data_IF_109457689496
#
_entry.id   IF_109457689496
#
_cell.length_a   1.000
_cell.length_b   1.000
_cell.length_c   1.000
_cell.angle_alpha   90.00
_cell.angle_beta   90.00
_cell.angle_gamma   90.00
#
_symmetry.space_group_name_H-M   'P 1'
#
loop_
_entity.id
_entity.type
_entity.pdbx_description
1 polymer ?
#
# COMPACT_ATOMS: atom_id res chain seq x y z
N UNK A 1 -2.51 -4.19 -9.86
CA UNK A 1 -2.40 -4.82 -8.60
C UNK A 1 -1.31 -3.68 -7.94
N UNK A 2 -1.74 -3.03 -6.51
CA UNK A 2 -0.52 -2.21 -6.11
C UNK A 2 0.61 -2.93 -6.05
N UNK A 3 1.99 -2.99 -7.25
CA UNK A 3 2.93 -3.38 -6.68
C UNK A 3 3.80 -2.64 -5.54
N UNK A 4 3.38 -1.22 -5.67
CA UNK A 4 4.60 -0.40 -4.80
C UNK A 4 3.86 0.76 -3.82
N UNK A 5 3.72 0.23 -2.54
CA UNK A 5 3.45 0.95 -1.20
C UNK A 5 4.16 1.61 -0.64
N UNK A 6 4.33 3.03 -1.09
CA UNK A 6 5.39 3.74 -0.65
C UNK A 6 5.53 3.90 1.52
N UNK A 7 4.30 3.34 1.80
CA UNK A 7 4.58 3.15 3.53
C UNK A 7 4.19 1.55 4.20
N UNK A 8 4.40 0.69 3.18
CA UNK A 8 5.07 -0.37 3.44
C UNK A 8 6.47 -0.72 4.57
N UNK A 9 5.94 -1.35 5.92
CA UNK A 9 6.99 -1.54 6.93
C UNK A 9 7.48 -2.36 5.98
N UNK A 10 7.53 -3.42 5.28
CA UNK A 10 8.87 -4.08 4.82
C UNK A 10 8.80 -4.23 3.46
N UNK A 11 9.55 -3.79 2.95
CA UNK A 11 9.84 -3.54 1.27
C UNK A 11 10.24 -4.78 0.70
N UNK A 12 10.12 -6.01 1.42
CA UNK A 12 9.94 -7.15 0.61
C UNK A 12 8.69 -7.70 -0.13
N UNK A 13 7.21 -6.85 0.72
CA UNK A 13 5.90 -7.34 0.02
C UNK A 13 5.86 -6.44 -1.27
N UNK A 14 6.40 -5.27 -1.51
CA UNK A 14 6.57 -4.70 -2.83
C UNK A 14 7.30 -5.45 -3.67
N UNK A 15 8.05 -6.05 -2.89
CA UNK A 15 9.43 -6.92 -4.68
C UNK A 15 8.25 -8.58 -4.75
N UNK A 16 7.48 -9.04 -3.84
CA UNK A 16 6.40 -9.96 -3.45
C UNK A 16 5.14 -9.51 -5.03
N UNK A 17 4.69 -8.66 -4.60
CA UNK A 17 3.62 -7.74 -5.17
C UNK A 17 4.01 -8.15 -6.67
N UNK A 18 5.07 -7.13 -6.91
CA UNK A 18 6.02 -6.84 -8.22
C UNK A 18 6.06 -8.24 -9.14
N UNK A 19 6.66 -9.61 -8.04
CA UNK A 19 7.07 -10.53 -8.96
C UNK A 19 5.70 -11.47 -9.10
N UNK A 20 4.70 -11.27 -8.24
CA UNK A 20 3.33 -11.75 -9.08
C UNK A 20 2.32 -11.02 -9.96
N UNK A 21 2.56 -10.08 -9.90
CA UNK A 21 2.09 -8.74 -11.18
C UNK A 21 2.52 -9.40 -12.54
N UNK A 22 3.82 -9.36 -12.27
CA UNK A 22 4.53 -9.91 -13.60
C UNK A 22 4.38 -11.29 -14.29
N UNK A 23 4.46 -11.94 -12.82
CA UNK A 23 4.24 -13.73 -13.21
C UNK A 23 2.53 -13.91 -13.86
N UNK A 24 1.98 -13.01 -13.79
CA UNK A 24 0.61 -13.19 -14.07
C UNK A 24 -0.02 -12.25 -14.47
N UNK A 25 0.84 -11.34 -15.38
CA UNK A 25 0.52 -10.48 -16.80
C UNK A 25 -0.82 -9.47 -15.64
N UNK A 26 -0.33 -9.21 -14.40
CA UNK A 26 -1.42 -8.31 -14.02
C UNK A 26 -1.00 -6.86 -14.28
N UNK A 27 -1.95 -5.96 -14.67
CA UNK A 27 -1.65 -4.52 -14.39
C UNK A 27 -1.40 -4.16 -13.11
N UNK A 28 -0.05 -3.03 -13.17
CA UNK A 28 0.62 -2.98 -11.83
C UNK A 28 0.12 -1.36 -11.99
N UNK A 29 0.63 -1.08 -10.16
CA UNK A 29 0.13 0.47 -9.98
C UNK A 29 0.95 0.56 -8.70
N UNK A 30 1.34 2.10 -8.14
CA UNK A 30 2.11 2.67 -7.52
C UNK A 30 1.04 3.52 -6.69
N UNK A 31 1.42 4.02 -5.30
CA UNK A 31 0.27 4.61 -4.84
C UNK A 31 1.68 5.02 -3.22
N UNK A 32 0.91 6.35 -2.58
CA UNK A 32 1.85 6.84 -1.47
C UNK A 32 1.28 6.02 -0.05
N UNK A 33 -0.19 5.88 -0.10
CA UNK A 33 -1.11 5.72 0.98
C UNK A 33 -1.12 6.95 2.16
N UNK A 34 -0.89 7.65 1.81
CA UNK A 34 -1.32 9.07 2.65
C UNK A 34 -1.84 9.30 3.43
N UNK A 35 -1.36 9.67 4.57
CA UNK A 35 -1.98 9.63 6.01
C UNK A 35 -1.90 10.88 6.06
N UNK A 36 -1.64 11.71 5.85
CA UNK A 36 -1.14 13.42 5.97
C UNK A 36 -0.90 14.01 4.73
N UNK A 37 -0.98 15.14 4.58
CA UNK A 37 -0.59 16.10 3.20
C UNK A 37 0.33 16.06 2.60
N UNK A 38 1.73 15.84 3.61
CA UNK A 38 3.07 15.59 3.10
C UNK A 38 3.52 14.35 2.56
N UNK A 39 2.43 13.52 2.72
CA UNK A 39 2.88 12.06 1.98
C UNK A 39 2.34 11.90 0.95
N UNK A 40 1.69 12.92 0.43
CA UNK A 40 0.81 12.53 -1.00
C UNK A 40 1.54 12.93 -2.30
N UNK A 41 1.74 11.66 -2.83
CA UNK A 41 2.28 12.02 -4.15
C UNK A 41 3.77 11.55 -3.98
N UNK A 42 4.12 11.06 -2.84
CA UNK A 42 5.39 10.53 -2.98
C UNK A 42 5.62 9.29 -3.52
N UNK A 43 4.46 8.36 -3.98
CA UNK A 43 4.65 7.32 -5.03
C UNK A 43 3.18 7.54 -5.65
N UNK A 44 3.55 7.45 -7.15
CA UNK A 44 2.10 7.40 -7.50
C UNK A 44 2.56 6.41 -9.09
N UNK A 45 1.32 6.16 -9.37
CA UNK A 45 1.31 5.53 -11.42
C UNK A 45 0.92 6.83 -11.97
N UNK A 46 1.72 7.22 -13.28
CA UNK A 46 1.44 7.99 -14.39
C UNK A 46 0.89 7.32 -15.08
N UNK A 47 -0.67 7.71 -15.26
CA UNK A 47 -1.49 7.58 -16.36
C UNK A 47 -1.80 8.36 -18.03
N UNK A 48 -1.13 8.00 -19.15
CA UNK A 48 -1.21 8.74 -20.34
C UNK A 48 -2.68 8.70 -20.54
N UNK A 49 -3.56 9.39 -20.13
CA UNK A 49 -5.03 9.43 -20.72
C UNK A 49 -5.19 10.86 -21.92
N UNK A 50 -5.96 10.38 -22.40
CA UNK A 50 -6.26 11.30 -23.80
C UNK A 50 -7.20 12.41 -23.02
N UNK A 51 -8.32 12.26 -21.94
CA UNK A 51 -9.10 13.30 -21.23
C UNK A 51 -8.79 12.48 -20.03
N UNK A 52 -8.83 13.72 -19.06
CA UNK A 52 -9.17 13.68 -18.03
C UNK A 52 -10.28 13.01 -17.07
N UNK A 53 -10.75 12.17 -17.42
CA UNK A 53 -12.05 11.20 -17.03
C UNK A 53 -11.52 9.90 -16.65
N UNK A 54 -12.83 9.84 -15.81
CA UNK A 54 -12.56 8.02 -14.82
C UNK A 54 -12.23 6.92 -16.17
N UNK A 55 -13.42 7.11 -17.11
CA UNK A 55 -13.34 6.45 -18.34
C UNK A 55 -11.46 6.23 -18.59
N UNK A 56 -10.89 7.02 -19.26
CA UNK A 56 -9.88 7.16 -19.40
C UNK A 56 -8.53 6.56 -18.51
N UNK A 57 -9.02 6.89 -17.77
CA UNK A 57 -8.10 6.59 -16.72
C UNK A 57 -8.21 4.92 -16.16
N UNK A 58 -9.05 4.45 -16.25
CA UNK A 58 -9.41 3.14 -16.40
C UNK A 58 -9.09 2.17 -17.49
N UNK A 59 -8.73 2.80 -18.60
CA UNK A 59 -8.92 1.95 -19.97
C UNK A 59 -6.97 2.17 -20.18
N UNK A 60 -6.49 3.22 -19.28
CA UNK A 60 -5.01 3.18 -19.13
C UNK A 60 -4.12 2.23 -18.14
N UNK A 61 -5.05 2.64 -17.38
CA UNK A 61 -4.50 1.12 -16.28
C UNK A 61 -4.16 -0.06 -16.36
N UNK A 62 -5.07 -0.69 -17.74
CA UNK A 62 -5.09 -2.01 -17.95
C UNK A 62 -3.57 -2.23 -19.38
N UNK A 63 -3.33 -0.80 -19.44
CA UNK A 63 -2.22 -0.91 -21.13
C UNK A 63 -0.71 -1.05 -20.46
N UNK A 64 -0.17 -1.15 -19.07
CA UNK A 64 0.91 -0.74 -18.58
C UNK A 64 1.11 0.58 -17.86
N UNK A 65 1.95 1.20 -17.28
CA UNK A 65 2.19 2.16 -17.09
C UNK A 65 3.60 2.68 -16.25
N UNK A 66 4.10 3.91 -16.16
CA UNK A 66 5.07 3.96 -15.19
C UNK A 66 4.30 4.22 -14.07
N UNK A 67 5.76 3.87 -13.12
CA UNK A 67 5.48 3.89 -11.56
C UNK A 67 7.00 4.46 -11.32
N UNK A 68 6.27 5.66 -10.45
CA UNK A 68 6.88 6.74 -9.67
C UNK A 68 7.23 6.10 -7.85
N UNK A 69 8.18 5.67 -8.00
CA UNK A 69 8.39 4.77 -6.31
C UNK A 69 9.51 5.37 -5.71
N UNK A 70 8.79 6.02 -4.90
CA UNK A 70 9.91 6.48 -3.74
C UNK A 70 9.17 6.02 -1.94
N UNK A 71 9.92 5.70 -1.03
CA UNK A 71 9.43 5.28 0.23
C UNK A 71 8.80 6.76 0.92
N UNK A 72 8.11 6.57 1.68
CA UNK A 72 8.02 7.90 2.79
C UNK A 72 9.28 8.21 3.50
N UNK A 73 9.52 8.89 3.82
CA UNK A 73 10.81 9.20 4.65
C UNK A 73 10.47 8.57 5.95
N UNK A 74 11.51 8.28 6.72
CA UNK A 74 11.89 7.74 8.54
C UNK A 74 10.56 8.99 9.32
N UNK A 75 10.71 10.12 9.02
CA UNK A 75 10.04 10.61 9.68
C UNK A 75 8.60 10.92 9.89
N UNK A 76 8.13 10.48 8.54
CA UNK A 76 6.67 10.72 7.44
C UNK A 76 6.19 9.31 8.12
N UNK A 77 7.13 8.46 7.95
CA UNK A 77 6.85 6.87 8.40
C UNK A 77 6.41 6.97 9.74
N UNK A 78 7.22 7.61 10.90
CA UNK A 78 6.95 7.39 12.31
C UNK A 78 5.75 8.30 12.61
N UNK A 79 5.00 9.16 12.08
CA UNK A 79 4.07 10.02 12.15
C UNK A 79 2.52 8.75 11.51
N UNK A 80 2.73 8.17 10.79
CA UNK A 80 2.23 6.96 10.48
C UNK A 80 2.07 5.97 11.58
N UNK A 81 3.31 5.76 11.90
CA UNK A 81 3.46 4.46 12.68
C UNK A 81 3.45 4.80 14.24
N UNK A 82 2.93 5.47 14.61
CA UNK A 82 2.75 5.87 15.83
C UNK A 82 1.28 5.24 16.32
N UNK A 83 0.41 5.25 15.48
CA UNK A 83 -1.10 4.49 15.30
C UNK A 83 -0.98 3.03 15.15
N UNK A 84 -0.13 2.90 14.93
CA UNK A 84 0.39 1.09 14.51
C UNK A 84 0.94 0.49 15.74
N UNK A 85 1.65 1.35 16.41
CA UNK A 85 2.48 0.39 17.93
C UNK A 85 1.37 1.01 18.87
N UNK A 86 0.46 2.07 19.01
CA UNK A 86 -0.90 1.70 19.32
C UNK A 86 -1.60 0.59 19.79
N UNK A 87 -2.24 0.43 18.35
CA UNK A 87 -2.52 -1.00 17.77
C UNK A 87 -1.91 -2.14 18.38
N UNK A 88 -0.72 -2.45 18.06
CA UNK A 88 0.09 -3.56 19.19
C UNK A 88 0.14 -3.90 20.12
N UNK A 89 0.01 -2.83 20.48
CA UNK A 89 -0.08 -2.66 22.19
C UNK A 89 -1.38 -2.98 22.91
N UNK A 90 -2.57 -3.08 22.09
CA UNK A 90 -4.14 -3.29 22.01
C UNK A 90 -4.69 -4.76 21.92
N UNK A 91 -3.63 -5.91 22.05
CA UNK A 91 -4.27 -7.13 22.29
C UNK A 91 -4.55 -7.33 23.96
N UNK A 92 -5.54 -7.43 24.54
CA UNK A 92 -6.14 -8.24 25.41
C UNK A 92 -6.21 -9.34 25.24
N UNK A 93 -5.20 -10.67 25.27
CA UNK A 93 -5.88 -11.68 25.18
C UNK A 93 -7.36 -12.19 25.63
N UNK A 94 -7.75 -12.86 24.46
CA UNK A 94 -9.16 -13.33 25.84
C UNK A 94 -8.79 -14.28 26.82
N UNK A 95 -9.17 -14.16 27.33
CA UNK A 95 -8.98 -14.93 29.17
C UNK A 95 -10.21 -16.24 28.59
N UNK A 96 -9.04 -16.98 27.98
CA UNK A 96 -9.32 -18.83 27.88
C UNK A 96 -8.84 -19.10 29.11
N UNK A 97 -9.90 -19.02 29.74
CA UNK A 97 -9.83 -19.79 31.18
C UNK A 97 -11.38 -19.81 31.56
N UNK A 98 -11.54 -20.83 31.82
CA UNK A 98 -12.83 -22.27 32.52
C UNK A 98 -13.79 -22.37 31.67
N UNK A 99 -13.96 -23.30 30.59
CA UNK A 99 -14.92 -24.34 30.44
C UNK A 99 -14.44 -25.78 30.11
N UNK A 100 -13.80 -26.23 31.37
CA UNK A 100 -13.92 -27.40 31.24
C UNK A 100 -14.63 -28.45 31.82
N UNK A 101 -15.56 -29.02 31.12
CA UNK A 101 -16.80 -29.82 32.36
C UNK A 101 -16.35 -30.47 33.45
N UNK A 102 -17.15 -30.70 34.34
CA UNK A 102 -18.38 -31.92 34.91
C UNK A 102 -19.31 -31.79 35.64
#
# INVERSE_FOLDING_TARGET
>A
LEVFNAATTLRRYNTFAFKYAQLRSLPMTAASDAHHAAAVGTAYTILNCEELSVKSALAQILKGNELNQRYLTPRDSMRKTWNNWLRLRRKKLPDIAGQDGR
#
